data_IF_926579034331
#
_entry.id   IF_926579034331
#
_cell.length_a   1.000
_cell.length_b   1.000
_cell.length_c   1.000
_cell.angle_alpha   90.00
_cell.angle_beta   90.00
_cell.angle_gamma   90.00
#
_symmetry.space_group_name_H-M   'P 1'
#
loop_
_entity.id
_entity.type
_entity.pdbx_description
1 polymer ?
#
# COMPACT_ATOMS: atom_id res chain seq x y z
N UNK A 1 -30.66 54.26 -11.74
CA UNK A 1 -29.98 53.30 -10.83
C UNK A 1 -28.72 53.86 -10.68
N UNK A 2 -27.70 54.43 -9.49
CA UNK A 2 -26.84 54.33 -9.44
C UNK A 2 -25.93 53.56 -10.14
N UNK A 3 -24.40 54.02 -10.47
CA UNK A 3 -23.59 53.21 -11.46
C UNK A 3 -22.92 52.20 -10.60
N UNK A 4 -23.03 52.69 -9.16
CA UNK A 4 -22.22 52.50 -8.07
C UNK A 4 -23.16 51.21 -7.08
N UNK A 5 -24.54 51.08 -7.17
CA UNK A 5 -25.45 50.14 -6.66
C UNK A 5 -25.34 48.82 -7.51
N UNK A 6 -25.14 48.75 -8.97
CA UNK A 6 -24.91 47.90 -10.22
C UNK A 6 -23.38 47.67 -9.95
N UNK A 7 -22.64 47.98 -9.75
CA UNK A 7 -21.55 47.49 -9.25
C UNK A 7 -21.17 46.75 -7.73
N UNK A 8 -21.82 47.35 -6.90
CA UNK A 8 -21.60 46.39 -5.67
C UNK A 8 -22.58 45.03 -5.91
N UNK A 9 -23.88 44.92 -6.71
CA UNK A 9 -24.38 44.20 -6.84
C UNK A 9 -23.42 42.90 -7.93
N UNK A 10 -23.29 43.29 -8.63
CA UNK A 10 -22.16 42.50 -9.83
C UNK A 10 -20.74 42.30 -8.85
N UNK A 11 -20.67 42.73 -8.21
CA UNK A 11 -19.28 42.18 -7.34
C UNK A 11 -19.37 41.13 -6.54
N UNK A 12 -20.72 41.47 -5.61
CA UNK A 12 -21.08 40.47 -4.77
C UNK A 12 -21.65 38.78 -5.38
N UNK A 13 -22.13 39.06 -6.38
CA UNK A 13 -22.31 37.77 -7.25
C UNK A 13 -20.94 37.26 -7.35
N UNK A 14 -19.89 37.62 -8.50
CA UNK A 14 -18.89 37.93 -8.33
C UNK A 14 -17.67 36.93 -7.14
N UNK A 15 -17.99 37.51 -5.70
CA UNK A 15 -17.35 36.75 -4.66
C UNK A 15 -18.00 35.76 -4.28
N UNK A 16 -19.36 35.40 -4.81
CA UNK A 16 -20.35 34.35 -3.89
C UNK A 16 -19.75 33.17 -5.29
N UNK A 17 -19.41 33.60 -6.46
CA UNK A 17 -19.64 32.41 -7.51
C UNK A 17 -17.70 32.06 -7.00
N UNK A 18 -16.92 32.77 -6.51
CA UNK A 18 -15.28 33.02 -6.35
C UNK A 18 -14.96 31.58 -4.77
N UNK A 19 -16.40 32.39 -4.02
CA UNK A 19 -16.59 31.35 -2.56
C UNK A 19 -16.42 30.06 -3.33
N UNK A 20 -17.79 30.05 -4.06
CA UNK A 20 -18.19 28.17 -3.98
C UNK A 20 -17.29 27.70 -4.89
N UNK A 21 -16.41 28.11 -5.78
CA UNK A 21 -15.47 27.60 -6.14
C UNK A 21 -14.55 27.20 -6.05
N UNK A 22 -13.97 27.81 -4.88
CA UNK A 22 -12.70 27.86 -3.98
C UNK A 22 -13.59 26.15 -2.63
N UNK A 23 -14.19 26.81 -2.22
CA UNK A 23 -15.07 25.61 -1.46
C UNK A 23 -14.95 24.26 -2.19
N UNK A 24 -15.93 24.42 -3.59
CA UNK A 24 -16.30 23.48 -4.48
C UNK A 24 -14.92 22.60 -4.62
N UNK A 25 -14.17 23.29 -5.14
CA UNK A 25 -12.57 22.53 -5.59
C UNK A 25 -12.32 21.70 -3.93
N UNK A 26 -12.15 22.65 -3.16
CA UNK A 26 -11.70 22.23 -1.93
C UNK A 26 -11.64 20.82 -1.40
N UNK A 27 -13.67 20.63 -1.75
CA UNK A 27 -14.14 19.60 -1.44
C UNK A 27 -13.43 18.53 -2.31
N UNK A 28 -13.80 18.63 -3.49
CA UNK A 28 -13.40 17.81 -4.97
C UNK A 28 -12.37 16.78 -5.00
N UNK A 29 -11.22 18.22 -4.76
CA UNK A 29 -9.85 17.92 -4.30
C UNK A 29 -9.70 17.05 -2.85
N UNK A 30 -10.15 17.33 -2.10
CA UNK A 30 -10.17 17.03 -0.74
C UNK A 30 -10.43 15.25 -0.84
N UNK A 31 -11.20 14.74 -1.90
CA UNK A 31 -12.29 13.26 -1.85
C UNK A 31 -11.77 12.64 -2.84
N UNK A 32 -10.89 13.09 -3.97
CA UNK A 32 -10.25 12.65 -5.20
C UNK A 32 -8.66 12.40 -4.57
N UNK A 33 -8.49 13.17 -4.15
CA UNK A 33 -6.78 13.53 -3.52
C UNK A 33 -6.82 12.31 -2.16
N UNK A 34 -8.01 12.65 -1.28
CA UNK A 34 -7.83 11.18 -0.26
C UNK A 34 -7.76 9.92 -0.92
N UNK A 35 -8.73 10.16 -1.95
CA UNK A 35 -9.06 8.28 -2.54
C UNK A 35 -7.70 8.05 -3.10
N UNK A 36 -6.53 9.06 -4.16
CA UNK A 36 -5.42 8.54 -4.58
C UNK A 36 -4.80 8.51 -3.50
N UNK A 37 -4.51 9.17 -2.36
CA UNK A 37 -3.60 8.93 -1.49
C UNK A 37 -4.15 7.73 -0.18
N UNK A 38 -5.12 7.71 -0.34
CA UNK A 38 -5.21 6.27 0.53
C UNK A 38 -5.01 5.45 -0.31
N UNK A 39 -5.35 4.99 -1.56
CA UNK A 39 -5.12 3.56 -2.76
C UNK A 39 -3.82 3.71 -2.43
N UNK A 40 -2.64 4.58 -2.55
CA UNK A 40 -1.64 4.51 -2.89
C UNK A 40 -1.02 3.83 -4.45
N UNK A 41 -0.04 3.98 -5.00
CA UNK A 41 0.46 3.04 -5.98
C UNK A 41 -0.23 1.97 -5.60
N UNK A 42 -0.69 0.92 -6.58
CA UNK A 42 -1.10 -0.26 -6.68
C UNK A 42 0.08 -1.34 -5.79
N UNK A 43 0.04 -1.90 -4.79
CA UNK A 43 1.49 -2.57 -3.96
C UNK A 43 1.49 -3.78 -4.99
N UNK A 44 1.03 -4.10 -6.00
CA UNK A 44 1.06 -5.65 -6.66
C UNK A 44 0.70 -5.28 -8.49
N UNK A 45 1.53 -4.49 -8.84
CA UNK A 45 1.78 -4.34 -10.16
C UNK A 45 1.44 -5.71 -11.01
N UNK A 46 2.42 -6.43 -10.72
CA UNK A 46 2.55 -7.75 -11.29
C UNK A 46 1.38 -8.43 -11.22
N UNK A 47 0.44 -8.73 -9.91
CA UNK A 47 -0.83 -9.06 -9.79
C UNK A 47 -1.83 -8.12 -10.22
N UNK A 48 -2.31 -6.71 -10.59
CA UNK A 48 -3.16 -6.04 -11.62
C UNK A 48 -2.71 -6.63 -13.13
N UNK A 49 -1.52 -6.64 -13.36
CA UNK A 49 -1.21 -6.65 -14.55
C UNK A 49 -1.71 -7.99 -15.05
N UNK A 50 -1.60 -8.98 -14.16
CA UNK A 50 -1.90 -10.14 -14.73
C UNK A 50 -3.33 -10.25 -14.93
N UNK A 51 -3.87 -9.83 -13.40
CA UNK A 51 -5.23 -10.42 -13.98
C UNK A 51 -5.96 -9.81 -14.96
N UNK A 52 -5.22 -8.50 -15.48
CA UNK A 52 -6.10 -7.87 -16.66
C UNK A 52 -5.50 -8.57 -17.81
N UNK A 53 -4.44 -8.91 -17.72
CA UNK A 53 -4.05 -9.86 -19.28
C UNK A 53 -4.34 -11.20 -19.28
N UNK A 54 -4.67 -11.77 -18.52
CA UNK A 54 -5.17 -13.23 -18.00
C UNK A 54 -6.68 -13.66 -18.76
N UNK A 55 -7.36 -12.09 -18.20
CA UNK A 55 -8.71 -11.87 -18.55
C UNK A 55 -8.64 -11.42 -20.01
N UNK A 56 -7.50 -10.53 -20.27
CA UNK A 56 -7.65 -10.08 -21.89
C UNK A 56 -7.68 -10.51 -23.15
N UNK A 57 -6.44 -11.60 -22.50
CA UNK A 57 -5.88 -12.10 -23.59
C UNK A 57 -5.63 -13.54 -23.63
N UNK A 58 -6.15 -14.09 -22.49
CA UNK A 58 -6.70 -15.66 -22.79
C UNK A 58 -5.41 -17.00 -23.03
N UNK A 59 -4.22 -16.10 -22.19
CA UNK A 59 -3.44 -17.24 -21.84
C UNK A 59 -3.07 -18.39 -21.39
N UNK A 60 -2.53 -19.31 -22.19
CA UNK A 60 -1.86 -20.75 -21.61
C UNK A 60 -1.05 -20.89 -20.22
N UNK A 61 -1.20 -21.66 -19.38
CA UNK A 61 -0.73 -22.30 -18.61
C UNK A 61 0.90 -21.88 -18.72
N UNK A 62 1.40 -22.43 -19.71
CA UNK A 62 3.05 -21.50 -20.09
C UNK A 62 3.17 -20.64 -19.92
N UNK A 63 2.14 -19.74 -20.90
CA UNK A 63 2.47 -18.75 -21.26
C UNK A 63 2.62 -17.57 -19.80
N UNK A 64 1.22 -17.72 -18.98
CA UNK A 64 1.44 -17.13 -17.78
C UNK A 64 2.23 -17.99 -16.87
N UNK A 65 3.09 -18.58 -16.89
CA UNK A 65 4.03 -18.99 -15.90
C UNK A 65 5.64 -18.24 -16.42
N UNK A 66 5.74 -18.28 -17.84
CA UNK A 66 6.78 -17.18 -18.33
C UNK A 66 6.73 -15.50 -17.70
N UNK A 67 5.25 -15.35 -18.16
CA UNK A 67 5.15 -13.73 -17.65
C UNK A 67 4.91 -13.47 -16.59
N UNK A 68 4.42 -14.34 -15.51
CA UNK A 68 4.84 -13.85 -14.23
C UNK A 68 6.35 -13.63 -13.65
N UNK A 69 7.47 -14.54 -14.28
CA UNK A 69 8.29 -14.60 -14.03
C UNK A 69 9.23 -13.36 -14.58
N UNK A 70 8.56 -13.18 -15.93
CA UNK A 70 8.76 -11.37 -16.31
C UNK A 70 8.78 -10.40 -15.24
N UNK A 71 7.06 -10.77 -14.99
CA UNK A 71 6.36 -9.08 -14.60
C UNK A 71 7.64 -9.20 -12.72
N UNK A 72 7.28 -10.46 -12.17
CA UNK A 72 7.97 -10.39 -11.21
C UNK A 72 9.93 -9.64 -10.79
N UNK A 73 10.61 -9.97 -12.04
CA UNK A 73 11.57 -9.69 -12.65
C UNK A 73 11.93 -8.30 -12.89
N UNK A 74 10.55 -7.54 -13.64
CA UNK A 74 10.10 -6.27 -13.42
C UNK A 74 10.19 -5.18 -12.68
N UNK A 75 9.72 -5.80 -11.20
CA UNK A 75 8.93 -5.64 -10.31
C UNK A 75 10.45 -4.90 -9.40
N UNK A 76 11.51 -6.31 -9.12
CA UNK A 76 12.40 -5.74 -8.76
C UNK A 76 13.28 -4.81 -9.51
N UNK A 77 13.64 -4.93 -10.43
CA UNK A 77 14.24 -4.08 -11.13
C UNK A 77 13.53 -2.33 -10.96
N UNK A 78 12.10 -2.22 -10.96
CA UNK A 78 11.55 -1.09 -10.66
C UNK A 78 12.27 -0.82 -9.10
N UNK A 79 12.08 -1.67 -8.16
CA UNK A 79 12.14 -1.46 -6.78
C UNK A 79 13.65 -0.69 -6.27
N UNK A 80 14.56 -1.54 -7.37
CA UNK A 80 15.55 -0.85 -7.02
C UNK A 80 16.06 0.25 -7.50
N UNK A 81 15.65 0.79 -9.28
CA UNK A 81 15.34 1.89 -9.53
C UNK A 81 14.88 2.80 -8.29
N UNK A 82 14.02 2.89 -7.99
CA UNK A 82 13.00 3.66 -6.80
C UNK A 82 14.39 3.96 -6.09
N UNK A 83 14.89 2.54 -5.40
CA UNK A 83 15.62 2.90 -4.01
C UNK A 83 17.14 3.79 -4.52
N UNK A 84 17.52 3.64 -5.86
CA UNK A 84 19.17 4.49 -5.80
C UNK A 84 18.93 5.74 -5.96
N UNK A 85 17.85 6.27 -6.98
CA UNK A 85 16.99 7.88 -7.49
C UNK A 85 16.50 8.08 -6.19
N UNK A 86 16.04 7.51 -4.89
CA UNK A 86 14.48 8.05 -4.29
C UNK A 86 15.60 9.47 -3.74
N UNK A 87 16.81 9.15 -3.08
CA UNK A 87 17.69 9.98 -2.78
C UNK A 87 17.68 11.38 -3.26
N UNK A 88 17.93 11.48 -4.74
CA UNK A 88 17.64 12.39 -5.58
C UNK A 88 16.46 13.14 -5.29
N UNK A 89 15.74 12.42 -5.45
CA UNK A 89 14.10 12.73 -5.74
C UNK A 89 13.86 13.51 -4.03
N UNK A 90 14.19 13.27 -3.32
CA UNK A 90 14.23 13.60 -1.80
C UNK A 90 14.62 15.13 -1.52
N UNK A 91 16.21 14.98 -2.11
CA UNK A 91 16.87 16.06 -2.53
C UNK A 91 15.92 17.31 -2.98
N UNK A 92 15.35 17.51 -4.25
CA UNK A 92 15.02 17.74 -5.34
C UNK A 92 13.77 18.52 -4.22
N UNK A 93 13.10 17.78 -3.91
CA UNK A 93 11.90 18.34 -2.92
C UNK A 93 12.54 19.72 -1.89
N UNK A 94 13.75 18.85 -1.24
CA UNK A 94 13.70 19.60 0.06
C UNK A 94 14.53 21.07 -0.17
N UNK A 95 15.16 21.05 -1.41
CA UNK A 95 15.99 22.37 -1.98
C UNK A 95 14.69 23.44 -2.35
N UNK A 96 13.25 22.48 -3.43
CA UNK A 96 12.33 23.55 -2.99
C UNK A 96 11.59 23.77 -2.46
N UNK A 97 11.71 23.40 -1.18
CA UNK A 97 10.77 23.63 -0.04
C UNK A 97 11.93 24.96 0.71
N UNK A 98 13.05 24.69 0.58
CA UNK A 98 14.03 26.22 0.98
C UNK A 98 13.64 26.85 0.38
N UNK A 99 13.76 27.09 -1.06
CA UNK A 99 13.25 28.24 -2.26
C UNK A 99 11.78 28.92 -1.78
N UNK A 100 11.09 27.87 -1.38
CA UNK A 100 9.77 28.17 -0.95
C UNK A 100 9.53 29.64 0.29
N UNK A 101 10.24 28.59 1.29
CA UNK A 101 10.34 29.39 2.89
C UNK A 101 10.74 30.77 2.09
N UNK A 102 12.09 31.06 1.52
CA UNK A 102 12.69 32.25 1.38
C UNK A 102 11.49 33.41 0.91
N UNK A 103 10.32 33.52 0.27
CA UNK A 103 9.06 34.13 0.22
C UNK A 103 8.00 33.73 1.25
N UNK A 104 8.16 33.13 2.56
CA UNK A 104 7.41 33.30 3.46
C UNK A 104 7.52 33.74 4.56
N UNK A 105 6.47 34.54 5.42
CA UNK A 105 6.50 34.92 6.77
C UNK A 105 6.83 34.09 7.59
N UNK A 106 6.93 34.35 8.82
CA UNK A 106 6.94 33.39 10.16
C UNK A 106 6.10 32.37 10.31
N UNK A 107 5.13 32.83 10.35
CA UNK A 107 3.81 32.24 10.75
C UNK A 107 3.44 30.75 9.53
N UNK A 108 3.41 31.57 8.56
CA UNK A 108 3.60 30.49 7.13
C UNK A 108 4.63 29.62 7.13
N UNK A 109 6.31 29.65 7.48
CA UNK A 109 7.36 28.84 7.48
C UNK A 109 6.72 27.61 8.29
N UNK A 110 6.75 27.57 8.97
CA UNK A 110 6.22 26.97 10.62
C UNK A 110 4.93 26.03 9.85
N UNK A 111 4.00 26.70 9.57
CA UNK A 111 3.02 26.10 9.19
C UNK A 111 3.34 25.05 7.19
N UNK A 112 4.78 25.48 7.02
CA UNK A 112 5.11 24.43 5.79
C UNK A 112 6.11 23.65 6.35
N UNK A 113 6.60 23.58 7.54
CA UNK A 113 7.36 22.89 8.08
C UNK A 113 6.39 21.49 8.53
N UNK A 114 5.45 22.39 9.00
CA UNK A 114 4.54 20.83 9.39
C UNK A 114 4.15 20.16 8.62
N UNK A 115 3.81 20.94 7.39
CA UNK A 115 3.55 19.89 6.53
C UNK A 115 4.48 19.22 5.72
N UNK A 116 5.25 19.50 5.72
CA UNK A 116 6.46 19.00 4.63
C UNK A 116 7.05 17.66 6.36
N UNK A 117 7.19 18.46 7.13
CA UNK A 117 7.05 16.96 8.26
C UNK A 117 5.67 15.62 8.35
N UNK A 118 5.06 16.42 8.13
CA UNK A 118 3.65 15.78 7.67
C UNK A 118 3.68 14.38 6.50
N UNK A 119 4.36 14.94 5.20
CA UNK A 119 4.66 14.18 4.08
C UNK A 119 5.54 13.30 4.57
N UNK A 120 6.79 13.54 4.65
CA UNK A 120 7.83 13.27 4.95
C UNK A 120 7.33 11.80 5.94
N UNK A 121 6.70 12.13 7.26
CA UNK A 121 6.22 11.06 8.41
C UNK A 121 5.08 10.46 7.62
N UNK A 122 4.18 10.75 6.87
CA UNK A 122 3.24 9.70 6.38
C UNK A 122 3.47 9.08 5.07
N UNK A 123 5.05 9.09 4.48
CA UNK A 123 5.69 7.80 3.66
C UNK A 123 4.83 8.90 2.21
N UNK A 124 4.43 9.95 1.91
CA UNK A 124 4.86 10.52 0.78
C UNK A 124 5.28 10.00 -0.26
N UNK A 125 6.80 10.24 0.00
CA UNK A 125 8.02 9.22 -0.40
C UNK A 125 8.42 8.02 -0.33
N UNK A 126 7.66 7.76 0.62
CA UNK A 126 7.56 5.76 0.87
C UNK A 126 7.04 5.38 -0.32
N UNK A 127 6.08 6.13 -0.74
CA UNK A 127 5.10 5.34 -2.00
C UNK A 127 5.59 4.91 -3.00
N UNK A 128 6.77 5.28 -3.52
CA UNK A 128 7.68 5.02 -5.09
C UNK A 128 8.44 3.76 -4.44
N UNK A 129 7.72 2.80 -3.36
CA UNK A 129 8.85 1.62 -3.59
C UNK A 129 7.92 0.56 -2.01
N UNK A 130 6.87 0.97 -1.28
CA UNK A 130 6.44 0.25 -0.08
C UNK A 130 4.95 -0.44 -0.87
N UNK A 131 5.07 -0.99 -1.35
CA UNK A 131 3.99 -2.04 -0.66
C UNK A 131 4.19 -2.25 0.82
N UNK A 132 3.55 -2.31 1.91
CA UNK A 132 2.10 -2.77 2.16
C UNK A 132 0.97 -1.90 2.98
N UNK A 133 -0.04 -1.68 2.88
CA UNK A 133 -1.04 -1.67 3.79
C UNK A 133 -2.29 -2.84 3.35
N UNK A 134 -1.65 -4.09 3.14
CA UNK A 134 -2.64 -5.01 2.59
C UNK A 134 -2.49 -6.46 3.65
N UNK A 135 -1.37 -6.27 4.38
CA UNK A 135 -0.60 -7.78 4.85
C UNK A 135 -1.44 -8.90 5.81
N UNK A 136 -2.48 -7.69 6.73
CA UNK A 136 -3.47 -7.99 7.26
C UNK A 136 -4.59 -8.71 6.86
N UNK A 137 -5.09 -7.96 5.45
CA UNK A 137 -6.25 -8.73 4.95
C UNK A 137 -5.84 -10.03 4.27
N UNK A 138 -4.75 -10.28 3.73
CA UNK A 138 -4.89 -11.14 2.56
C UNK A 138 -4.71 -12.28 4.33
N UNK A 139 -3.80 -12.34 5.34
CA UNK A 139 -4.24 -13.97 6.26
C UNK A 139 -5.16 -13.38 6.33
N UNK A 140 -6.73 -12.40 7.10
CA UNK A 140 -7.75 -13.19 7.26
C UNK A 140 -8.84 -13.25 6.34
N UNK A 141 -8.49 -13.33 5.26
CA UNK A 141 -9.53 -14.17 4.20
C UNK A 141 -9.25 -15.67 4.01
N UNK A 142 -7.55 -16.16 4.19
CA UNK A 142 -6.73 -16.86 3.85
C UNK A 142 -7.80 -17.99 5.10
N UNK A 143 -7.70 -17.25 6.17
CA UNK A 143 -7.88 -17.86 7.57
C UNK A 143 -9.32 -18.63 7.17
N UNK A 144 -10.29 -17.42 7.03
CA UNK A 144 -11.77 -17.80 6.46
C UNK A 144 -11.61 -18.71 5.64
N UNK A 145 -11.31 -19.10 5.00
CA UNK A 145 -11.01 -20.24 3.78
C UNK A 145 -10.36 -21.68 4.84
N UNK A 146 -9.48 -21.35 5.30
CA UNK A 146 -9.00 -22.38 6.11
C UNK A 146 -9.81 -23.01 6.89
N UNK A 147 -10.60 -21.96 7.87
CA UNK A 147 -11.53 -22.22 8.48
C UNK A 147 -13.04 -23.51 8.05
N UNK A 148 -13.30 -22.57 7.25
CA UNK A 148 -14.64 -22.76 6.62
C UNK A 148 -14.41 -24.54 5.89
N UNK A 149 -13.19 -24.33 5.16
CA UNK A 149 -12.55 -26.06 4.44
C UNK A 149 -11.93 -26.83 5.02
N UNK A 150 -10.88 -26.99 6.02
CA UNK A 150 -10.78 -27.66 6.90
C UNK A 150 -11.21 -28.12 8.13
N UNK A 151 -12.37 -28.05 8.37
CA UNK A 151 -13.46 -28.52 9.40
C UNK A 151 -13.09 -28.31 11.03
N UNK A 152 -11.92 -27.47 11.39
CA UNK A 152 -11.13 -27.18 12.04
C UNK A 152 -12.28 -27.44 13.46
N UNK A 153 -11.09 -27.90 14.79
CA UNK A 153 -12.08 -28.39 15.52
C UNK A 153 -11.93 -27.00 16.49
N UNK A 154 -12.84 -26.52 17.96
CA UNK A 154 -12.32 -25.51 18.52
C UNK A 154 -10.72 -25.44 18.85
N UNK A 155 -10.71 -26.08 19.85
CA UNK A 155 -9.15 -26.34 19.70
C UNK A 155 -8.43 -26.37 18.61
N UNK A 156 -8.37 -26.39 17.49
CA UNK A 156 -7.32 -25.94 16.21
C UNK A 156 -7.51 -24.70 15.73
N UNK A 157 -8.88 -24.38 15.74
CA UNK A 157 -9.15 -22.79 15.66
C UNK A 157 -8.64 -22.18 16.41
N UNK A 158 -8.84 -21.96 18.00
CA UNK A 158 -8.33 -21.00 19.20
C UNK A 158 -6.56 -21.05 18.82
N UNK A 159 -5.74 -22.00 18.49
CA UNK A 159 -4.44 -22.67 18.21
C UNK A 159 -4.04 -21.63 16.73
N UNK A 160 -4.80 -21.69 15.64
CA UNK A 160 -4.63 -20.98 14.75
C UNK A 160 -4.68 -20.04 14.84
N UNK A 161 -5.47 -19.06 15.46
CA UNK A 161 -5.03 -17.83 15.82
C UNK A 161 -4.71 -16.78 16.89
N UNK A 162 -4.43 -18.20 17.38
CA UNK A 162 -2.92 -17.49 18.51
C UNK A 162 -1.61 -17.38 17.39
N UNK A 163 -1.44 -18.66 16.75
CA UNK A 163 -0.16 -18.13 15.81
C UNK A 163 -0.49 -17.18 15.08
N UNK A 164 -1.86 -16.64 14.34
CA UNK A 164 -1.89 -15.72 13.55
C UNK A 164 -1.42 -14.33 14.54
N UNK A 165 -2.26 -13.88 16.03
CA UNK A 165 -1.96 -13.04 16.19
C UNK A 165 -0.52 -12.91 16.16
N UNK A 166 0.32 -13.94 17.27
CA UNK A 166 1.56 -13.85 17.11
C UNK A 166 2.41 -13.43 15.90
N UNK A 167 2.69 -14.18 14.67
CA UNK A 167 2.59 -13.93 13.81
C UNK A 167 2.57 -12.39 12.77
N UNK A 168 1.69 -11.69 13.33
CA UNK A 168 1.24 -10.52 12.60
C UNK A 168 2.16 -9.32 14.14
N UNK A 169 1.78 -9.49 14.95
CA UNK A 169 3.11 -8.88 15.71
C UNK A 169 4.32 -8.97 15.82
N UNK A 170 4.50 -9.99 15.28
CA UNK A 170 6.43 -10.10 14.61
C UNK A 170 6.93 -9.35 13.09
N UNK A 171 5.87 -9.89 12.26
CA UNK A 171 5.97 -9.18 11.04
C UNK A 171 5.55 -7.03 11.21
N UNK A 172 4.74 -6.62 12.40
CA UNK A 172 4.50 -5.35 12.72
C UNK A 172 6.21 -5.18 13.57
N UNK A 173 6.62 -5.49 14.05
CA UNK A 173 7.81 -5.39 14.54
C UNK A 173 8.51 -5.10 13.77
N UNK A 174 8.72 -6.57 13.29
CA UNK A 174 10.14 -6.36 11.85
C UNK A 174 9.62 -4.59 10.64
N UNK A 175 8.67 -4.70 11.01
CA UNK A 175 8.52 -3.47 9.56
C UNK A 175 8.81 -1.99 10.60
N UNK A 176 8.33 -1.90 11.86
CA UNK A 176 9.00 -1.02 12.57
C UNK A 176 10.37 -1.07 13.09
N UNK A 177 10.91 -1.96 13.26
CA UNK A 177 12.13 -2.15 13.14
C UNK A 177 13.41 -1.88 12.46
N UNK A 178 12.80 -1.77 10.58
CA UNK A 178 13.11 -2.20 9.33
C UNK A 178 12.98 -0.51 8.93
N UNK A 179 11.87 0.01 9.61
CA UNK A 179 11.71 1.92 8.74
C UNK A 179 12.74 2.55 10.43
N UNK A 180 12.98 1.74 11.30
CA UNK A 180 14.06 2.49 12.58
C UNK A 180 15.35 2.83 11.90
N UNK A 181 15.60 1.32 10.71
CA UNK A 181 17.24 1.49 10.57
C UNK A 181 17.50 3.11 9.23
N UNK A 182 18.54 2.81 9.62
CA UNK A 182 19.39 4.37 8.55
C UNK A 182 19.57 3.78 7.29
N UNK A 183 19.98 2.24 6.82
CA UNK A 183 20.08 1.55 5.59
C UNK A 183 18.80 0.53 5.27
N UNK A 184 18.20 1.44 4.38
CA UNK A 184 17.31 0.45 4.11
C UNK A 184 17.41 -0.56 2.70
N UNK A 185 17.70 -1.84 3.23
CA UNK A 185 18.10 -3.11 1.93
C UNK A 185 16.53 -3.84 2.33
N UNK A 186 15.88 -3.61 1.08
CA UNK A 186 14.48 -4.52 0.91
C UNK A 186 14.11 -5.36 0.77
N UNK A 187 15.63 -6.23 0.09
CA UNK A 187 15.73 -7.50 0.05
C UNK A 187 15.85 -8.39 0.95
N UNK A 188 16.49 -7.85 2.35
CA UNK A 188 16.53 -8.55 3.94
C UNK A 188 15.23 -8.54 4.31
N UNK A 189 14.02 -6.67 4.11
CA UNK A 189 13.01 -7.22 4.43
C UNK A 189 11.93 -8.37 4.41
N UNK A 190 12.07 -8.81 2.58
CA UNK A 190 11.40 -9.65 1.94
C UNK A 190 12.15 -11.00 2.65
N UNK A 191 13.35 -11.55 2.42
CA UNK A 191 13.63 -13.03 3.12
C UNK A 191 13.44 -13.12 4.95
N UNK A 192 13.13 -11.76 5.65
CA UNK A 192 12.96 -11.96 7.38
C UNK A 192 11.42 -11.98 6.88
N UNK A 193 10.51 -11.59 6.08
CA UNK A 193 8.68 -11.84 6.18
C UNK A 193 8.80 -12.86 5.50
N UNK A 194 9.77 -13.80 4.36
CA UNK A 194 9.60 -15.04 4.08
C UNK A 194 9.77 -16.39 5.32
N UNK A 195 11.07 -15.77 6.22
CA UNK A 195 10.89 -16.84 7.37
C UNK A 195 9.84 -16.57 8.07
N UNK A 196 9.19 -15.17 8.46
CA UNK A 196 7.99 -15.48 9.27
C UNK A 196 6.82 -16.31 8.49
N UNK A 197 6.72 -16.46 7.21
CA UNK A 197 5.53 -17.08 6.60
C UNK A 197 5.48 -18.19 6.82
N UNK A 198 6.84 -19.18 6.25
CA UNK A 198 7.60 -20.25 6.62
C UNK A 198 7.36 -20.67 8.25
N UNK A 199 7.71 -20.35 8.83
CA UNK A 199 7.46 -20.36 10.66
C UNK A 199 6.00 -20.31 10.49
N UNK A 200 4.49 -19.78 10.81
CA UNK A 200 3.41 -19.75 10.48
C UNK A 200 2.87 -20.76 9.59
N UNK A 201 3.74 -21.36 8.47
CA UNK A 201 2.79 -22.34 7.75
C UNK A 201 3.59 -23.85 8.61
N UNK A 202 4.70 -24.12 9.27
CA UNK A 202 5.13 -25.34 9.86
C UNK A 202 4.21 -25.37 10.91
N UNK A 203 4.09 -23.94 12.35
CA UNK A 203 2.76 -24.18 13.26
C UNK A 203 1.68 -24.09 12.68
N UNK A 204 0.99 -24.18 11.66
CA UNK A 204 -0.05 -24.29 11.00
C UNK A 204 -0.28 -26.20 10.49
N UNK A 205 1.00 -26.56 10.18
CA UNK A 205 0.79 -28.23 9.86
C UNK A 205 0.88 -28.88 11.02
N UNK A 206 1.56 -28.59 12.02
CA UNK A 206 1.98 -28.79 13.17
C UNK A 206 0.22 -29.47 14.04
N UNK A 207 -1.07 -28.42 13.60
CA UNK A 207 -2.39 -28.86 14.07
C UNK A 207 -3.29 -29.17 13.58
N UNK A 208 -2.64 -29.61 12.25
CA UNK A 208 -3.69 -29.65 11.45
C UNK A 208 -3.12 -31.79 11.37
N UNK A 209 -4.42 -32.70 10.88
CA UNK A 209 -4.14 -34.02 10.80
C UNK A 209 -3.93 -34.38 9.03
N UNK A 210 -3.26 -35.03 8.89
CA UNK A 210 -2.93 -36.16 6.98
C UNK A 210 -3.79 -35.86 6.32
N UNK A 211 -5.38 -35.79 6.55
CA UNK A 211 -6.30 -35.48 5.50
C UNK A 211 -6.46 -33.62 5.31
N UNK A 212 -6.39 -33.16 6.60
CA UNK A 212 -6.08 -31.67 6.69
C UNK A 212 -5.37 -30.69 6.16
N UNK A 213 -3.87 -31.53 6.17
CA UNK A 213 -3.01 -31.26 5.66
C UNK A 213 -2.65 -31.38 4.08
N UNK A 214 -3.76 -32.44 3.16
CA UNK A 214 -3.62 -32.48 1.94
C UNK A 214 -4.90 -31.47 1.28
N UNK A 215 -5.79 -30.86 2.05
CA UNK A 215 -7.16 -29.97 2.29
C UNK A 215 -5.83 -28.98 2.18
N UNK A 216 -5.20 -28.22 2.83
CA UNK A 216 -4.89 -27.02 2.79
C UNK A 216 -3.95 -26.82 1.93
N UNK A 217 -2.74 -27.55 1.76
CA UNK A 217 -2.17 -27.66 0.54
C UNK A 217 -2.65 -27.80 -0.92
N UNK A 218 -4.11 -28.17 -1.09
CA UNK A 218 -4.99 -27.85 -2.12
C UNK A 218 -5.45 -26.26 -2.27
N UNK A 219 -5.64 -25.83 -0.89
CA UNK A 219 -6.44 -24.32 -0.78
C UNK A 219 -5.07 -23.86 -0.88
N UNK A 220 -4.12 -23.76 -0.65
CA UNK A 220 -3.23 -23.13 -0.90
C UNK A 220 -2.53 -22.84 -2.24
N UNK A 221 -2.65 -24.32 -2.65
CA UNK A 221 -2.13 -24.20 -4.59
C UNK A 221 -3.33 -23.28 -5.18
N UNK A 222 -5.07 -23.58 -4.70
CA UNK A 222 -5.78 -22.90 -5.32
C UNK A 222 -6.19 -21.32 -5.12
N UNK A 223 -5.46 -20.95 -3.86
CA UNK A 223 -5.35 -19.35 -3.83
C UNK A 223 -3.86 -18.83 -4.64
N UNK A 224 -2.72 -19.57 -4.37
CA UNK A 224 -1.83 -19.58 -5.05
C UNK A 224 -2.40 -18.69 -6.70
N UNK A 225 -3.35 -20.01 -6.82
CA UNK A 225 -3.74 -19.78 -8.68
C UNK A 225 -5.21 -18.55 -8.70
N UNK A 226 -5.64 -18.11 -7.34
CA UNK A 226 -6.64 -16.55 -7.90
C UNK A 226 -5.27 -15.76 -7.05
N UNK A 227 -4.13 -16.08 -6.82
CA UNK A 227 -3.88 -14.54 -6.09
C UNK A 227 -2.92 -14.58 -7.54
N UNK A 228 -2.22 -15.50 -8.26
CA UNK A 228 -2.02 -15.67 -9.40
C UNK A 228 -2.48 -16.29 -10.59
N UNK A 229 -4.03 -15.16 -10.76
CA UNK A 229 -4.68 -15.70 -12.15
C UNK A 229 -3.95 -14.88 -13.35
#
# INVERSE_FOLDING_TARGET
MSKFKVFIAIFLVFVSGASAGVLGSKLYFKHRFEQAIKTGPPPLMHHLLMRKMVHDLNLSESQRTEIEKILRQTEKQIIIFREKYRPQFEKIIDDSIIEIKEMLNKNQREKLDQIHNQLRSRGRMEHWGRSCPRMGMVEEEMLSTIKKELNLTEDQEKRLSQFRDENLKKKHALYRDYREQEQRNFSNLQKDLEALDQEMESQILSILTEEQTKKYYQIKKQRNREITP
#
